data_IF_827370171447
#
_entry.id   IF_827370171447
#
_cell.length_a   1.000
_cell.length_b   1.000
_cell.length_c   1.000
_cell.angle_alpha   90.00
_cell.angle_beta   90.00
_cell.angle_gamma   90.00
#
_symmetry.space_group_name_H-M   'P 1'
#
loop_
_entity.id
_entity.type
_entity.pdbx_description
1 polymer ?
#
# COMPACT_ATOMS: atom_id res chain seq x y z
N UNK A 1 5.23 10.41 21.19
CA UNK A 1 5.23 9.09 21.00
C UNK A 1 6.30 9.36 19.79
N UNK A 2 5.75 10.44 19.25
CA UNK A 2 6.37 10.88 17.78
C UNK A 2 7.54 11.27 17.76
N UNK A 3 7.77 11.90 18.76
CA UNK A 3 9.43 12.76 18.88
C UNK A 3 10.30 11.91 19.16
N UNK A 4 9.88 10.83 19.83
CA UNK A 4 11.28 9.67 20.31
C UNK A 4 11.45 9.05 19.15
N UNK A 5 10.35 8.88 18.50
CA UNK A 5 10.36 8.06 17.09
C UNK A 5 11.64 8.44 16.06
N UNK A 6 10.99 10.01 16.00
CA UNK A 6 11.85 10.82 14.60
C UNK A 6 13.03 10.99 15.31
N UNK A 7 13.20 11.47 16.22
CA UNK A 7 15.20 11.35 17.56
C UNK A 7 15.85 9.95 16.58
N UNK A 8 15.20 8.74 17.29
CA UNK A 8 15.60 7.15 16.99
C UNK A 8 16.14 6.94 15.51
N UNK A 9 15.10 6.86 15.05
CA UNK A 9 15.24 6.92 13.29
C UNK A 9 16.35 8.11 12.95
N UNK A 10 16.06 9.10 12.62
CA UNK A 10 16.98 10.01 12.71
C UNK A 10 18.79 9.60 12.96
N UNK A 11 19.03 9.10 14.18
CA UNK A 11 19.79 8.63 14.57
C UNK A 11 20.47 7.22 13.96
N UNK A 12 19.38 6.35 13.80
CA UNK A 12 19.71 5.04 12.92
C UNK A 12 19.76 5.38 11.48
N UNK A 13 19.38 6.37 10.52
CA UNK A 13 19.20 6.07 9.46
C UNK A 13 20.46 7.22 8.45
N UNK A 14 20.66 8.16 9.42
CA UNK A 14 21.23 9.58 9.49
C UNK A 14 20.56 10.47 8.22
N UNK A 15 19.34 10.78 8.51
CA UNK A 15 18.73 11.31 7.49
C UNK A 15 17.47 12.07 8.85
N UNK A 16 17.58 13.69 8.51
CA UNK A 16 16.46 14.03 9.18
C UNK A 16 15.32 13.44 9.44
N UNK A 17 14.43 13.17 10.14
CA UNK A 17 13.41 12.90 10.73
C UNK A 17 12.68 13.75 11.34
N UNK A 18 11.45 14.17 11.26
CA UNK A 18 10.69 15.50 11.89
C UNK A 18 9.55 14.93 12.53
N UNK A 19 9.17 15.21 13.45
CA UNK A 19 7.85 14.95 13.94
C UNK A 19 6.91 16.02 13.40
N UNK A 20 5.99 15.70 13.12
CA UNK A 20 4.87 16.84 13.08
C UNK A 20 3.48 16.64 13.58
N UNK A 21 2.74 17.59 14.19
CA UNK A 21 1.23 17.74 14.73
C UNK A 21 0.36 17.32 14.12
N UNK A 22 0.10 17.32 12.94
CA UNK A 22 -0.90 17.11 11.80
C UNK A 22 -0.24 17.05 10.22
N UNK A 23 -1.28 15.69 9.68
CA UNK A 23 -0.98 15.48 8.80
C UNK A 23 -1.04 16.25 7.16
N UNK A 24 -1.41 17.37 7.36
CA UNK A 24 -1.10 18.89 6.63
C UNK A 24 -0.10 18.97 6.28
N UNK A 25 0.66 19.71 7.46
CA UNK A 25 2.27 20.18 8.00
C UNK A 25 3.36 18.73 7.35
N UNK A 26 2.54 17.60 7.46
CA UNK A 26 3.39 16.46 6.84
C UNK A 26 3.20 16.38 5.45
N UNK A 27 2.29 17.13 4.52
CA UNK A 27 2.28 17.34 3.09
C UNK A 27 2.85 18.62 2.93
N UNK A 28 3.15 19.64 3.66
CA UNK A 28 3.71 20.45 3.56
C UNK A 28 4.71 21.01 2.34
N UNK A 29 5.73 19.94 2.40
CA UNK A 29 7.10 20.10 2.16
C UNK A 29 7.53 18.68 1.25
N UNK A 30 6.61 17.83 0.82
CA UNK A 30 6.95 16.31 0.53
C UNK A 30 6.68 16.33 -0.73
N UNK A 31 7.56 15.81 -1.36
CA UNK A 31 7.59 15.07 -2.97
C UNK A 31 6.79 13.29 -2.47
N UNK A 32 7.06 12.85 -1.49
CA UNK A 32 6.50 11.55 -1.41
C UNK A 32 5.24 11.55 -0.16
N UNK A 33 4.33 11.15 -0.23
CA UNK A 33 3.20 10.74 0.95
C UNK A 33 3.06 8.96 0.84
N UNK A 34 3.72 8.74 1.90
CA UNK A 34 3.38 7.12 2.25
C UNK A 34 1.98 7.41 3.39
N UNK A 35 1.04 6.78 3.20
CA UNK A 35 0.18 6.28 4.09
C UNK A 35 0.22 5.26 4.48
N UNK A 36 0.28 4.74 5.65
CA UNK A 36 0.18 2.97 6.49
C UNK A 36 -0.12 2.70 7.65
N UNK A 37 -1.34 3.76 7.74
CA UNK A 37 -2.22 3.75 8.83
C UNK A 37 -3.15 2.33 9.28
N UNK A 38 -3.89 2.37 10.56
CA UNK A 38 -5.09 1.82 10.71
C UNK A 38 -5.84 2.05 10.28
N UNK A 39 -6.70 3.46 9.63
CA UNK A 39 -7.34 4.07 9.63
C UNK A 39 -8.69 3.51 9.04
N UNK A 40 -9.77 4.14 9.35
CA UNK A 40 -11.44 3.42 8.73
C UNK A 40 -11.67 4.85 8.15
N UNK A 41 -10.97 6.10 8.02
CA UNK A 41 -11.17 7.13 7.50
C UNK A 41 -10.19 7.75 6.60
N UNK A 42 -10.39 8.64 5.46
CA UNK A 42 -9.36 9.41 4.45
C UNK A 42 -8.21 10.10 5.66
N UNK A 43 -7.38 9.53 5.69
CA UNK A 43 -6.13 10.39 6.45
C UNK A 43 -5.31 11.54 5.89
N UNK A 44 -5.85 12.00 4.90
CA UNK A 44 -5.59 13.35 4.11
C UNK A 44 -6.73 13.65 3.13
N UNK A 45 -6.48 15.66 3.32
CA UNK A 45 -7.38 16.01 2.06
C UNK A 45 -6.72 16.17 0.90
N UNK A 46 -7.61 15.75 -0.29
CA UNK A 46 -6.78 16.02 -1.45
C UNK A 46 -6.15 17.37 -2.04
N UNK A 47 -6.85 18.46 -1.15
CA UNK A 47 -6.83 19.86 -1.51
C UNK A 47 -4.94 20.24 -1.05
N UNK A 48 -4.41 19.18 -0.26
CA UNK A 48 -3.29 19.15 0.28
C UNK A 48 -2.45 18.90 -1.13
N UNK A 49 -2.78 18.17 -2.18
CA UNK A 49 -1.85 17.80 -2.84
C UNK A 49 -1.34 18.84 -4.12
N UNK A 50 -0.52 18.61 -4.01
CA UNK A 50 0.67 19.55 -4.87
C UNK A 50 1.11 19.17 -6.38
N UNK A 51 1.52 20.00 -7.25
CA UNK A 51 1.94 18.93 -8.41
C UNK A 51 3.14 18.40 -8.39
N UNK A 52 3.28 17.11 -8.87
CA UNK A 52 4.79 16.64 -8.89
C UNK A 52 4.99 15.52 -7.47
N UNK A 53 3.56 15.69 -6.75
CA UNK A 53 3.69 15.02 -5.77
C UNK A 53 3.39 12.99 -5.84
N UNK A 54 3.99 12.47 -5.09
CA UNK A 54 3.54 10.16 -5.56
C UNK A 54 2.57 10.03 -4.05
N UNK A 55 1.88 9.74 -4.14
CA UNK A 55 1.13 8.98 -3.40
C UNK A 55 1.26 7.09 -3.19
N UNK A 56 1.66 6.99 -1.89
CA UNK A 56 1.29 5.62 -1.99
C UNK A 56 0.63 5.19 -1.08
N UNK A 57 -0.14 4.59 -0.80
CA UNK A 57 -1.90 4.18 -0.08
C UNK A 57 -1.51 2.71 0.28
N UNK A 58 -2.02 2.43 1.64
CA UNK A 58 -1.75 1.18 1.95
C UNK A 58 -3.16 0.43 1.73
N UNK A 59 -4.02 1.20 2.13
CA UNK A 59 -5.25 0.45 2.03
C UNK A 59 -6.30 1.57 1.25
N UNK A 60 -7.46 1.08 0.87
CA UNK A 60 -8.21 2.27 0.34
C UNK A 60 -9.25 2.88 1.18
N UNK A 61 -9.47 2.51 2.39
CA UNK A 61 -9.78 3.44 3.84
C UNK A 61 -9.09 4.65 3.47
N UNK A 62 -7.65 4.55 3.67
CA UNK A 62 -6.68 5.87 3.97
C UNK A 62 -7.39 7.00 2.80
N UNK A 63 -7.87 6.51 1.88
CA UNK A 63 -7.80 7.03 0.60
C UNK A 63 -9.05 8.39 0.43
N UNK A 64 -8.67 9.43 -0.35
CA UNK A 64 -9.95 9.98 -0.31
C UNK A 64 -10.53 9.58 -2.16
N UNK A 65 -11.82 9.64 -2.30
CA UNK A 65 -12.09 9.30 -3.22
C UNK A 65 -12.22 10.00 -4.35
N UNK A 66 -11.99 10.99 -4.08
CA UNK A 66 -11.57 12.80 -4.87
C UNK A 66 -10.44 13.01 -5.36
N UNK A 67 -9.29 12.26 -4.53
CA UNK A 67 -8.21 12.05 -5.57
C UNK A 67 -8.00 11.67 -6.33
N UNK A 68 -8.66 10.66 -6.49
CA UNK A 68 -8.42 9.99 -7.89
C UNK A 68 -8.77 10.64 -9.15
N UNK A 69 -10.04 12.08 -8.71
CA UNK A 69 -10.03 12.91 -10.20
C UNK A 69 -8.82 13.82 -10.50
N UNK A 70 -8.23 14.36 -8.87
CA UNK A 70 -6.74 15.09 -9.62
C UNK A 70 -5.18 13.73 -10.07
N UNK A 71 -5.15 12.98 -9.78
CA UNK A 71 -4.21 12.15 -10.02
C UNK A 71 -4.53 11.83 -11.64
N UNK A 72 -3.40 12.16 -11.95
CA UNK A 72 -3.61 11.56 -13.76
C UNK A 72 -3.19 10.30 -13.76
N UNK A 73 -2.86 9.59 -13.02
CA UNK A 73 -1.97 8.15 -12.85
C UNK A 73 -2.44 7.60 -11.93
N UNK A 74 -3.16 6.48 -11.68
CA UNK A 74 -3.30 5.53 -10.78
C UNK A 74 -3.13 3.98 -10.85
N UNK A 75 -1.50 3.81 -9.97
CA UNK A 75 -1.48 2.76 -10.25
C UNK A 75 -2.02 1.42 -9.10
N UNK A 76 -2.41 0.69 -9.45
CA UNK A 76 -2.70 -0.17 -8.44
C UNK A 76 -1.92 -1.61 -8.66
N UNK A 77 -1.66 -2.19 -7.29
CA UNK A 77 -1.28 -3.54 -7.44
C UNK A 77 -1.54 -4.91 -8.77
N UNK A 78 -2.43 -4.52 -8.24
CA UNK A 78 -3.76 -5.57 -9.09
C UNK A 78 -4.87 -5.54 -9.10
N UNK A 79 -5.80 -5.49 -9.79
CA UNK A 79 -6.92 -5.21 -10.19
C UNK A 79 -8.04 -6.27 -9.80
N UNK A 80 -9.14 -5.59 -9.09
CA UNK A 80 -10.10 -7.03 -8.64
C UNK A 80 -10.29 -7.91 -9.58
N UNK A 81 -9.94 -9.01 -9.54
CA UNK A 81 -10.48 -10.05 -10.26
C UNK A 81 -12.32 -9.92 -10.24
N UNK A 82 -13.28 -9.51 -11.09
CA UNK A 82 -14.85 -9.91 -11.39
C UNK A 82 -15.70 -8.90 -10.09
N UNK A 83 -14.90 -7.88 -9.58
CA UNK A 83 -15.67 -7.59 -8.25
C UNK A 83 -14.63 -7.83 -7.06
N UNK A 84 -15.16 -7.31 -5.55
CA UNK A 84 -14.41 -7.47 -4.91
C UNK A 84 -14.29 -9.04 -4.30
N UNK A 85 -13.55 -9.74 -4.02
CA UNK A 85 -13.41 -11.26 -4.54
C UNK A 85 -14.57 -11.42 -2.87
N UNK A 86 -15.00 -12.58 -2.61
CA UNK A 86 -15.81 -12.76 -1.35
C UNK A 86 -15.33 -13.07 -0.46
N UNK A 87 -13.66 -13.17 -0.19
CA UNK A 87 -12.41 -12.92 0.30
C UNK A 87 -12.62 -11.72 0.94
N UNK A 88 -12.51 -10.74 0.14
CA UNK A 88 -12.46 -9.43 1.30
C UNK A 88 -13.74 -8.83 1.58
N UNK A 89 -15.27 -9.52 1.52
CA UNK A 89 -16.04 -9.38 1.92
C UNK A 89 -15.86 -9.88 3.24
N UNK A 90 -15.59 -11.36 3.34
CA UNK A 90 -15.52 -12.24 4.51
C UNK A 90 -14.75 -11.80 5.60
N UNK A 91 -13.45 -11.23 5.47
CA UNK A 91 -11.86 -10.86 6.07
C UNK A 91 -13.05 -9.54 7.41
N UNK A 92 -12.82 -10.16 8.32
CA UNK A 92 -12.92 -9.70 9.57
C UNK A 92 -11.76 -9.31 10.32
N UNK A 93 -11.17 -7.59 10.12
CA UNK A 93 -10.60 -7.08 10.81
C UNK A 93 -10.92 -6.02 12.08
N UNK A 94 -11.88 -6.41 12.61
CA UNK A 94 -12.60 -5.31 13.57
C UNK A 94 -13.89 -4.96 13.09
N UNK A 95 -14.74 -4.54 14.21
CA UNK A 95 -15.82 -3.80 13.63
C UNK A 95 -15.60 -1.96 14.34
N UNK A 96 -15.63 -1.20 13.34
CA UNK A 96 -16.04 0.11 13.21
C UNK A 96 -17.07 0.17 14.53
N UNK A 97 -17.18 1.96 15.00
CA UNK A 97 -18.39 2.17 15.98
C UNK A 97 -19.71 2.00 15.12
N UNK A 98 -19.66 1.99 13.81
CA UNK A 98 -20.92 1.55 13.05
C UNK A 98 -21.52 0.42 12.68
N UNK A 99 -20.73 -0.54 13.15
CA UNK A 99 -21.25 -1.87 13.21
C UNK A 99 -20.46 -2.67 11.86
N UNK A 100 -20.11 -1.85 11.08
CA UNK A 100 -19.34 -2.35 9.84
C UNK A 100 -18.03 -2.81 9.90
N UNK A 101 -17.98 -4.30 9.09
CA UNK A 101 -16.81 -4.42 8.92
C UNK A 101 -15.79 -3.89 8.34
N UNK A 102 -14.70 -4.08 8.51
CA UNK A 102 -13.46 -3.56 6.84
C UNK A 102 -13.71 -4.39 5.67
N UNK A 103 -14.11 -4.93 5.60
CA UNK A 103 -14.26 -5.99 4.67
C UNK A 103 -15.30 -5.48 4.28
N UNK A 104 -16.48 -4.92 4.33
CA UNK A 104 -17.83 -3.77 4.08
C UNK A 104 -17.42 -2.71 3.56
N UNK A 105 -16.51 -2.01 4.38
CA UNK A 105 -16.03 -0.63 4.84
C UNK A 105 -15.60 -0.62 2.78
N UNK A 106 -14.48 -1.37 2.89
CA UNK A 106 -13.39 -1.65 1.52
C UNK A 106 -14.41 -1.80 0.16
N UNK A 107 -15.21 -3.17 0.27
CA UNK A 107 -16.29 -3.67 -0.85
C UNK A 107 -17.04 -2.32 -1.13
N UNK A 108 -17.78 -1.27 -0.08
CA UNK A 108 -18.78 -0.18 -0.60
C UNK A 108 -17.75 0.98 -1.11
N UNK A 109 -16.60 1.00 -0.61
CA UNK A 109 -15.68 2.19 -1.04
C UNK A 109 -14.98 1.58 -2.67
N UNK A 110 -15.19 0.40 -2.79
CA UNK A 110 -14.08 0.00 -4.01
C UNK A 110 -15.63 0.58 -5.11
N UNK A 111 -16.77 0.00 -4.80
CA UNK A 111 -17.77 0.25 -5.83
C UNK A 111 -18.10 1.72 -6.63
N UNK A 112 -17.18 2.98 -5.74
CA UNK A 112 -17.03 4.06 -6.60
C UNK A 112 -16.23 4.23 -7.60
N UNK A 113 -15.30 2.99 -7.58
CA UNK A 113 -14.23 3.04 -9.15
C UNK A 113 -14.84 2.63 -10.37
N UNK A 114 -14.56 3.49 -11.37
CA UNK A 114 -13.83 2.07 -12.70
C UNK A 114 -12.46 1.40 -12.49
N UNK A 115 -12.55 0.08 -11.87
CA UNK A 115 -11.12 -0.34 -11.72
C UNK A 115 -10.31 -0.54 -13.26
N UNK A 116 -10.93 -0.65 -14.85
CA UNK A 116 -10.63 -0.59 -15.72
C UNK A 116 -9.59 0.10 -16.38
N UNK A 117 -10.30 1.95 -15.57
CA UNK A 117 -9.72 2.73 -16.03
C UNK A 117 -8.05 3.11 -15.74
N UNK A 118 -7.75 2.09 -14.23
CA UNK A 118 -6.19 2.16 -13.67
C UNK A 118 -5.25 1.18 -13.96
N UNK A 119 -3.69 1.74 -13.99
CA UNK A 119 -2.96 1.28 -14.73
C UNK A 119 -2.25 0.13 -13.48
N UNK A 120 -2.03 -1.57 -14.02
CA UNK A 120 -1.72 -2.35 -13.18
C UNK A 120 -0.38 -1.76 -13.10
N UNK A 121 0.67 -2.26 -11.90
CA UNK A 121 2.19 -2.07 -11.82
C UNK A 121 2.52 -2.97 -11.97
N UNK A 122 2.23 -4.16 -12.54
CA UNK A 122 3.03 -4.95 -13.31
C UNK A 122 3.03 -4.49 -15.22
N UNK A 123 1.68 -4.02 -15.74
CA UNK A 123 1.97 -3.63 -16.68
C UNK A 123 3.27 -2.39 -16.70
N UNK A 124 3.30 -1.42 -15.61
CA UNK A 124 4.36 -0.24 -16.20
C UNK A 124 5.76 -0.85 -16.00
N UNK A 125 5.97 -1.65 -15.18
CA UNK A 125 6.73 -2.54 -14.40
C UNK A 125 7.81 -3.05 -16.23
N UNK A 126 6.79 -4.19 -17.03
CA UNK A 126 6.84 -4.40 -18.16
C UNK A 126 6.98 -3.37 -19.40
N UNK A 127 6.40 -1.83 -19.07
CA UNK A 127 6.86 -1.20 -20.27
C UNK A 127 5.64 -1.30 -21.14
N UNK A 128 4.76 -2.13 -21.09
CA UNK A 128 2.82 -1.90 -21.36
C UNK A 128 2.51 -1.00 -20.93
N UNK A 129 2.39 0.20 -19.82
CA UNK A 129 1.95 1.11 -19.49
C UNK A 129 2.70 2.36 -19.47
N UNK A 130 2.20 3.49 -19.58
CA UNK A 130 3.82 4.50 -19.58
C UNK A 130 3.25 4.73 -18.09
N UNK A 131 4.59 5.45 -17.11
CA UNK A 131 4.40 6.03 -15.94
C UNK A 131 4.43 7.10 -16.29
N UNK A 132 5.13 8.20 -15.16
CA UNK A 132 4.69 10.25 -15.15
C UNK A 132 5.14 10.25 -16.59
N UNK A 133 4.54 11.07 -17.55
CA UNK A 133 5.21 11.88 -18.35
C UNK A 133 5.53 13.67 -18.52
N UNK A 134 5.22 14.45 -16.94
CA UNK A 134 5.75 15.43 -16.74
C UNK A 134 5.77 15.64 -15.21
N UNK A 135 6.74 16.70 -14.77
CA UNK A 135 7.27 17.12 -13.27
C UNK A 135 6.12 17.19 -12.38
N UNK A 136 4.95 17.73 -13.23
CA UNK A 136 3.55 18.18 -12.18
C UNK A 136 3.14 17.35 -12.01
N UNK A 137 2.55 16.03 -12.66
CA UNK A 137 1.74 14.85 -12.89
C UNK A 137 2.26 14.34 -11.22
N UNK A 138 0.52 14.74 -10.35
CA UNK A 138 0.32 13.86 -9.30
C UNK A 138 0.05 11.70 -9.81
N UNK A 139 1.19 11.31 -9.15
CA UNK A 139 0.86 9.72 -9.61
C UNK A 139 0.50 9.29 -7.64
N UNK A 140 -0.31 8.43 -7.92
CA UNK A 140 -0.84 7.99 -6.93
C UNK A 140 -0.41 5.93 -7.07
N UNK A 141 -0.20 5.50 -5.95
CA UNK A 141 -0.25 3.62 -5.90
C UNK A 141 -0.88 3.32 -5.07
N UNK A 142 -1.86 2.95 -5.11
CA UNK A 142 -3.09 1.94 -4.17
C UNK A 142 -2.16 0.70 -4.08
N UNK A 143 -1.83 0.47 -3.14
CA UNK A 143 -1.25 -1.09 -2.76
C UNK A 143 -2.66 -2.08 -2.01
N UNK A 144 -3.49 -2.03 -3.00
CA UNK A 144 -4.72 -2.78 -2.47
C UNK A 144 -4.63 -4.37 -3.07
N UNK A 145 -3.91 -4.99 -3.33
CA UNK A 145 -3.53 -6.36 -3.84
C UNK A 145 -2.58 -6.91 -4.30
N UNK A 146 -2.27 -8.15 -4.31
CA UNK A 146 -1.01 -8.56 -4.44
C UNK A 146 0.29 -9.00 -3.57
N UNK A 147 0.15 -9.00 -2.12
CA UNK A 147 1.18 -8.46 -1.18
C UNK A 147 1.49 -9.80 -1.33
N UNK A 148 0.65 -10.99 -1.14
CA UNK A 148 1.39 -12.40 -1.44
C UNK A 148 2.36 -12.80 -2.43
N UNK A 149 2.63 -12.32 -3.60
CA UNK A 149 3.12 -12.28 -4.80
C UNK A 149 4.79 -11.99 -4.34
N UNK A 150 4.27 -10.04 -3.85
CA UNK A 150 5.32 -9.59 -3.23
C UNK A 150 6.24 -9.84 -1.82
N UNK A 151 5.44 -10.91 -1.27
CA UNK A 151 6.48 -11.46 -0.14
C UNK A 151 6.72 -12.89 -0.88
N UNK A 152 6.44 -13.24 -1.58
CA UNK A 152 6.75 -14.47 -2.49
C UNK A 152 8.41 -13.93 -3.02
N UNK A 153 8.16 -13.23 -3.80
CA UNK A 153 9.09 -12.34 -4.69
C UNK A 153 10.58 -12.03 -3.77
N UNK A 154 10.07 -11.13 -2.66
CA UNK A 154 11.08 -10.71 -1.30
C UNK A 154 11.77 -12.13 -0.98
N UNK A 155 10.78 -13.02 -0.36
CA UNK A 155 11.27 -14.07 0.51
C UNK A 155 12.29 -15.00 -0.26
N UNK A 156 11.69 -15.70 -1.88
CA UNK A 156 12.68 -16.29 -2.68
C UNK A 156 13.95 -15.67 -2.93
N UNK A 157 14.14 -14.23 -2.80
CA UNK A 157 15.23 -13.38 -2.54
C UNK A 157 16.28 -13.10 -1.39
N UNK A 158 15.58 -13.03 -0.80
CA UNK A 158 15.88 -13.15 0.86
C UNK A 158 16.83 -14.70 0.82
N UNK A 159 15.64 -15.83 0.87
CA UNK A 159 16.19 -17.24 0.75
C UNK A 159 17.58 -17.62 -0.20
N UNK A 160 17.61 -17.33 -1.47
CA UNK A 160 17.94 -17.37 -2.32
C UNK A 160 20.30 -16.43 -1.91
N UNK A 161 19.90 -15.46 -1.08
CA UNK A 161 21.35 -14.54 -0.84
C UNK A 161 21.76 -15.37 1.36
N UNK A 162 20.55 -15.58 1.88
CA UNK A 162 20.80 -16.60 2.59
C UNK A 162 22.09 -17.73 2.59
N UNK A 163 21.33 -18.42 2.01
CA UNK A 163 22.20 -19.60 1.38
C UNK A 163 23.47 -19.28 0.97
N UNK A 164 23.36 -18.54 -0.05
CA UNK A 164 24.36 -17.64 -0.74
C UNK A 164 25.87 -17.19 0.39
N UNK A 165 25.40 -17.04 1.35
CA UNK A 165 25.54 -15.94 2.38
C UNK A 165 26.01 -17.33 3.55
N UNK A 166 25.73 -18.41 3.46
CA UNK A 166 25.58 -19.29 4.80
C UNK A 166 25.06 -18.73 5.96
N UNK A 167 23.97 -18.22 5.72
CA UNK A 167 23.21 -17.66 6.90
C UNK A 167 21.75 -18.40 7.40
N UNK A 168 21.91 -18.92 8.55
CA UNK A 168 20.49 -19.35 8.55
C UNK A 168 20.55 -20.71 8.79
N UNK A 169 19.63 -21.17 9.25
CA UNK A 169 19.05 -22.97 9.31
C UNK A 169 18.25 -23.23 7.94
N UNK A 170 18.50 -24.45 7.42
CA UNK A 170 17.73 -24.71 6.53
C UNK A 170 16.89 -25.42 7.27
N UNK A 171 15.44 -25.69 6.91
CA UNK A 171 14.53 -26.67 7.50
C UNK A 171 13.80 -27.58 6.39
N UNK A 172 13.38 -28.35 6.78
CA UNK A 172 12.83 -29.68 5.73
C UNK A 172 11.31 -29.32 5.64
N UNK A 173 11.27 -29.00 4.28
CA UNK A 173 10.02 -28.67 3.53
C UNK A 173 8.77 -29.56 4.08
N UNK A 174 8.78 -30.61 5.05
CA UNK A 174 8.43 -31.45 5.57
C UNK A 174 7.36 -31.03 6.60
N UNK A 175 8.38 -30.14 7.54
CA UNK A 175 7.94 -29.44 8.68
C UNK A 175 6.71 -28.51 8.22
N UNK A 176 6.35 -28.22 7.17
CA UNK A 176 5.19 -27.02 6.45
C UNK A 176 4.34 -27.60 5.86
N UNK A 177 4.51 -29.09 5.28
CA UNK A 177 3.54 -29.69 4.61
C UNK A 177 2.30 -30.34 5.59
N UNK A 178 1.37 -30.13 5.47
CA UNK A 178 0.15 -30.84 5.92
C UNK A 178 -0.06 -32.04 5.38
N UNK A 179 0.41 -33.67 6.39
CA UNK A 179 -0.06 -34.44 5.60
C UNK A 179 -1.82 -34.89 5.74
N UNK A 180 -1.78 -34.91 4.61
CA UNK A 180 -3.33 -35.43 4.58
C UNK A 180 -4.02 -36.54 5.33
N UNK A 181 -4.45 -36.64 6.10
CA UNK A 181 -4.87 -38.31 7.06
C UNK A 181 -5.58 -38.86 6.02
N UNK A 182 -5.13 -39.90 5.05
CA UNK A 182 -5.76 -40.77 4.27
C UNK A 182 -6.93 -41.66 5.71
#
# INVERSE_FOLDING_TARGET
NRERFAKAMSERIGVDVIAVDSAERAFDRADVILAATSSYDPVYAPEWLKPGMHLGIGTLLEDDVRTFVRSREIIVSLKPFGGTSDFVQNFVMGEKKSGATFGQLINKKSQQFDWNSFVELGDLLNGHAQGRQSADEITHHLNNNGSGMQFAAAGARILANARRMGLGTELSGDFFLQKEHT
#
